data_IF_009476040445
#
_entry.id   IF_009476040445
#
_cell.length_a   1.000
_cell.length_b   1.000
_cell.length_c   1.000
_cell.angle_alpha   90.00
_cell.angle_beta   90.00
_cell.angle_gamma   90.00
#
_symmetry.space_group_name_H-M   'P 1'
#
loop_
_entity.id
_entity.type
_entity.pdbx_description
1 polymer ?
#
# COMPACT_ATOMS: atom_id res chain seq x y z
N UNK A 1 -6.79 -26.26 1.33
CA UNK A 1 -6.06 -24.24 0.88
C UNK A 1 -7.71 -23.73 -0.15
N UNK A 2 -8.14 -23.33 0.49
CA UNK A 2 -9.32 -22.19 -0.09
C UNK A 2 -8.73 -21.08 -0.61
N UNK A 3 -8.22 -21.10 -1.92
CA UNK A 3 -8.13 -20.22 -2.78
C UNK A 3 -8.50 -18.74 -2.67
N UNK A 4 -8.92 -17.98 -2.11
CA UNK A 4 -9.45 -16.55 -2.16
C UNK A 4 -9.75 -16.13 -3.71
N UNK A 5 -10.64 -16.18 -3.93
CA UNK A 5 -10.97 -15.52 -5.33
C UNK A 5 -9.99 -14.58 -5.88
N UNK A 6 -9.41 -14.23 -6.77
CA UNK A 6 -8.43 -13.38 -6.86
C UNK A 6 -9.19 -12.11 -7.56
N UNK A 7 -9.46 -11.12 -6.17
CA UNK A 7 -10.05 -9.68 -6.88
C UNK A 7 -9.42 -9.11 -7.74
N UNK A 8 -10.43 -9.45 -8.95
CA UNK A 8 -10.05 -8.51 -10.30
C UNK A 8 -10.22 -6.67 -9.87
N UNK A 9 -9.39 -5.87 -10.67
CA UNK A 9 -9.23 -4.60 -10.23
C UNK A 9 -9.76 -3.71 -11.39
N UNK A 10 -9.91 -2.57 -11.66
CA UNK A 10 -9.96 -1.55 -12.53
C UNK A 10 -9.50 -0.25 -12.49
N UNK A 11 -9.15 0.36 -13.58
CA UNK A 11 -8.97 2.12 -13.42
C UNK A 11 -10.05 2.77 -13.69
N UNK A 12 -10.64 3.88 -12.63
CA UNK A 12 -11.33 4.32 -12.88
C UNK A 12 -11.19 5.93 -13.70
N UNK A 13 -11.66 6.76 -14.11
CA UNK A 13 -11.20 7.98 -15.16
C UNK A 13 -10.36 8.74 -14.44
N UNK A 14 -9.59 9.77 -15.46
CA UNK A 14 -8.52 10.50 -14.78
C UNK A 14 -8.80 11.06 -14.08
N UNK A 15 -8.50 11.61 -13.00
CA UNK A 15 -8.67 13.01 -11.94
C UNK A 15 -7.46 13.37 -11.51
N UNK A 16 -7.63 14.93 -11.13
CA UNK A 16 -7.10 15.69 -10.97
C UNK A 16 -6.65 16.15 -9.08
N UNK A 17 -5.84 15.63 -8.14
CA UNK A 17 -6.43 16.61 -6.73
C UNK A 17 -5.85 18.04 -7.06
N UNK A 18 -6.77 18.92 -5.98
CA UNK A 18 -6.46 20.40 -5.72
C UNK A 18 -5.31 20.88 -5.92
N UNK A 19 -4.00 20.20 -5.79
CA UNK A 19 -2.74 20.55 -6.00
C UNK A 19 -2.27 20.49 -7.84
N UNK A 20 -3.07 19.68 -8.23
CA UNK A 20 -3.05 19.72 -9.83
C UNK A 20 -2.28 18.38 -9.89
N UNK A 21 -1.84 17.19 -9.01
CA UNK A 21 -1.63 16.11 -9.05
C UNK A 21 -2.57 14.88 -9.83
N UNK A 22 -2.16 14.55 -10.94
CA UNK A 22 -2.67 13.40 -11.62
C UNK A 22 -3.01 12.31 -11.18
N UNK A 23 -4.18 11.37 -11.19
CA UNK A 23 -4.53 10.66 -10.42
C UNK A 23 -5.46 9.36 -11.14
N UNK A 24 -5.46 8.08 -11.24
CA UNK A 24 -6.68 6.93 -11.57
C UNK A 24 -7.06 6.37 -10.76
N UNK A 25 -8.51 6.73 -10.22
CA UNK A 25 -8.70 5.46 -8.99
C UNK A 25 -9.16 4.35 -9.10
N UNK A 26 -8.79 3.52 -8.18
CA UNK A 26 -8.43 2.06 -8.34
C UNK A 26 -10.02 1.24 -7.53
N UNK A 27 -10.53 0.95 -8.37
CA UNK A 27 -12.09 0.06 -7.87
C UNK A 27 -11.83 -1.63 -8.53
N UNK A 28 -12.87 -1.73 -7.50
CA UNK A 28 -13.10 -3.37 -7.79
C UNK A 28 -14.26 -3.62 -8.85
N UNK A 29 -14.21 -4.58 -9.86
CA UNK A 29 -15.08 -4.61 -11.07
C UNK A 29 -16.39 -4.15 -10.89
N UNK A 30 -16.88 -4.49 -9.92
CA UNK A 30 -18.27 -4.35 -9.66
C UNK A 30 -18.09 -3.08 -8.50
N UNK A 31 -17.33 -2.16 -8.95
CA UNK A 31 -17.53 -0.56 -8.45
C UNK A 31 -17.38 -0.39 -7.13
N UNK A 32 -16.88 -1.42 -5.90
CA UNK A 32 -17.17 -0.97 -4.83
C UNK A 32 -15.22 -0.54 -4.98
N UNK A 33 -14.94 -0.62 -3.41
CA UNK A 33 -13.58 -0.81 -3.13
C UNK A 33 -12.54 -1.82 -3.11
N UNK A 34 -11.30 -1.41 -4.03
CA UNK A 34 -10.43 -2.36 -4.55
C UNK A 34 -9.90 -2.59 -3.46
N UNK A 35 -9.87 -3.68 -2.46
CA UNK A 35 -9.02 -4.24 -0.71
C UNK A 35 -8.19 -5.10 -1.22
N UNK A 36 -7.05 -4.75 -0.53
CA UNK A 36 -5.94 -6.12 -0.48
C UNK A 36 -5.89 -5.98 1.08
N UNK A 37 -5.66 -7.55 1.55
CA UNK A 37 -5.19 -8.30 3.28
C UNK A 37 -4.20 -8.84 3.06
N UNK A 38 -3.48 -8.46 3.82
CA UNK A 38 -2.75 -9.61 4.49
C UNK A 38 -2.63 -10.14 6.01
N UNK A 39 -2.29 -11.31 6.59
CA UNK A 39 -1.79 -12.46 7.40
C UNK A 39 -0.98 -11.07 7.96
N UNK A 40 -0.97 -12.04 9.56
CA UNK A 40 0.62 -11.26 10.49
C UNK A 40 2.02 -11.44 9.58
N UNK A 41 1.80 -9.99 9.60
CA UNK A 41 3.02 -9.30 8.63
C UNK A 41 3.73 -7.91 10.15
N UNK A 42 4.90 -8.43 9.88
CA UNK A 42 5.75 -7.55 11.18
C UNK A 42 6.02 -6.17 10.24
N UNK A 43 5.55 -4.96 11.09
CA UNK A 43 5.65 -3.40 11.13
C UNK A 43 7.23 -3.36 11.52
N UNK A 44 8.23 -2.41 10.39
CA UNK A 44 9.80 -2.17 10.36
C UNK A 44 9.77 -1.22 11.12
N UNK A 45 8.92 -0.09 10.96
CA UNK A 45 9.24 1.00 11.69
C UNK A 45 8.28 2.09 12.41
N UNK A 46 8.20 2.48 13.20
CA UNK A 46 6.79 3.38 13.62
C UNK A 46 6.78 3.68 12.66
N UNK A 47 5.23 4.33 12.28
CA UNK A 47 5.31 5.78 10.84
C UNK A 47 5.66 7.15 11.51
N UNK A 48 6.53 7.90 11.10
CA UNK A 48 7.19 8.63 11.18
C UNK A 48 6.73 10.10 10.15
N UNK A 49 6.43 11.33 10.41
CA UNK A 49 6.47 12.04 9.37
C UNK A 49 7.79 12.67 9.00
N UNK A 50 8.19 12.56 7.44
CA UNK A 50 9.43 13.15 7.44
C UNK A 50 9.37 14.30 6.89
N UNK A 51 8.12 15.39 6.68
CA UNK A 51 7.83 16.57 6.44
C UNK A 51 7.01 17.31 7.56
N UNK A 52 7.59 17.66 8.52
CA UNK A 52 7.24 18.42 9.81
C UNK A 52 5.52 17.54 10.80
N UNK A 53 6.18 17.86 11.76
CA UNK A 53 5.46 17.08 12.62
C UNK A 53 4.06 17.06 12.62
N UNK A 54 3.03 18.00 11.37
CA UNK A 54 1.60 17.85 11.43
C UNK A 54 1.14 16.63 10.37
N UNK A 55 2.08 15.80 9.70
CA UNK A 55 1.82 15.05 8.56
C UNK A 55 1.26 13.79 9.47
N UNK A 56 -0.71 13.89 9.18
CA UNK A 56 -1.33 13.20 9.78
C UNK A 56 -1.17 11.61 8.94
N UNK A 57 -0.85 11.45 7.67
CA UNK A 57 -0.99 10.61 6.45
C UNK A 57 0.64 10.31 6.20
N UNK A 58 0.51 8.93 7.03
CA UNK A 58 2.46 8.65 6.86
C UNK A 58 2.63 7.33 6.53
N UNK A 59 4.31 6.86 6.47
CA UNK A 59 4.77 5.38 5.62
C UNK A 59 4.00 4.75 6.39
N UNK A 60 3.79 3.32 6.20
CA UNK A 60 3.71 2.35 7.12
C UNK A 60 4.73 1.02 6.48
N UNK A 61 5.61 0.83 6.80
CA UNK A 61 6.23 -0.17 6.06
C UNK A 61 6.79 -1.50 6.77
N UNK A 62 5.93 -2.98 5.90
CA UNK A 62 6.08 -3.69 6.04
C UNK A 62 7.22 -4.82 5.81
N UNK A 63 7.74 -6.00 6.96
CA UNK A 63 8.79 -7.11 5.97
C UNK A 63 7.99 -7.59 5.43
N UNK A 64 8.30 -7.55 4.02
CA UNK A 64 7.74 -8.41 3.39
C UNK A 64 7.53 -10.38 3.23
N UNK A 65 6.65 -10.83 3.19
CA UNK A 65 6.49 -12.54 2.97
C UNK A 65 5.78 -12.79 1.45
N UNK A 66 6.30 -13.83 1.29
CA UNK A 66 5.91 -14.26 -0.47
C UNK A 66 4.57 -14.37 -0.67
N UNK A 67 3.91 -14.32 0.21
CA UNK A 67 2.60 -14.21 -0.24
C UNK A 67 1.90 -12.39 -0.58
N UNK A 68 2.40 -11.79 0.55
CA UNK A 68 1.83 -10.33 0.13
C UNK A 68 2.42 -9.78 -0.91
N UNK A 69 3.94 -10.08 -1.29
CA UNK A 69 4.42 -9.19 -1.85
C UNK A 69 3.93 -9.79 -3.39
N UNK A 70 3.39 -11.04 -3.22
CA UNK A 70 3.00 -11.59 -4.85
C UNK A 70 1.71 -11.05 -4.95
N UNK A 71 0.71 -10.71 -3.84
CA UNK A 71 -0.51 -10.11 -4.33
C UNK A 71 -0.35 -9.01 -4.88
N UNK A 72 0.75 -8.41 -4.34
CA UNK A 72 0.94 -7.06 -4.53
C UNK A 72 1.10 -6.44 -6.06
N UNK A 73 2.04 -7.26 -6.35
CA UNK A 73 2.82 -7.69 -7.91
C UNK A 73 1.77 -8.02 -8.88
N UNK A 74 0.87 -8.88 -8.26
CA UNK A 74 0.13 -9.26 -9.47
C UNK A 74 -1.15 -8.48 -9.43
N UNK A 75 -1.14 -7.25 -8.80
CA UNK A 75 -2.07 -5.97 -8.81
C UNK A 75 -1.47 -5.00 -9.45
N UNK A 76 0.13 -4.62 -9.25
CA UNK A 76 0.38 -3.60 -9.86
C UNK A 76 0.61 -4.22 -11.51
N UNK A 77 0.89 -5.61 -11.88
CA UNK A 77 0.97 -6.23 -13.12
C UNK A 77 -0.18 -5.84 -13.65
N UNK A 78 -1.17 -6.21 -13.26
CA UNK A 78 -2.17 -6.07 -13.87
C UNK A 78 -2.51 -4.26 -14.01
N UNK A 79 -2.59 -3.80 -13.11
CA UNK A 79 -2.68 -1.88 -13.60
C UNK A 79 -1.49 -1.56 -14.10
N UNK A 80 -0.71 -1.73 -14.76
CA UNK A 80 0.69 -1.96 -15.73
C UNK A 80 -0.15 -2.11 -16.81
N UNK A 81 -0.78 -3.21 -17.16
CA UNK A 81 -1.72 -3.28 -18.31
C UNK A 81 -2.56 -2.56 -18.85
N UNK A 82 -3.65 -2.35 -18.00
CA UNK A 82 -4.64 -1.03 -18.18
C UNK A 82 -3.88 0.39 -18.38
N UNK A 83 -3.24 0.21 -17.72
CA UNK A 83 -2.33 1.63 -18.11
C UNK A 83 -1.18 2.31 -19.76
N UNK A 84 -0.72 1.01 -20.24
CA UNK A 84 -0.18 0.81 -21.52
C UNK A 84 -1.47 0.89 -22.16
N UNK A 85 -2.62 -0.09 -22.27
CA UNK A 85 -3.89 0.04 -23.30
C UNK A 85 -4.59 1.39 -23.25
N UNK A 86 -4.76 2.42 -21.91
CA UNK A 86 -5.15 3.68 -22.04
C UNK A 86 -4.39 4.67 -23.03
N UNK A 87 -2.71 4.30 -22.44
CA UNK A 87 -1.61 4.94 -22.99
C UNK A 87 -1.55 4.95 -24.79
N UNK A 88 -1.90 3.71 -24.80
CA UNK A 88 -2.14 3.65 -26.67
C UNK A 88 -3.45 4.20 -26.79
N UNK A 89 -4.38 4.36 -26.40
CA UNK A 89 -5.54 4.69 -26.76
C UNK A 89 -5.67 5.89 -26.78
N UNK A 90 -5.37 6.82 -25.66
CA UNK A 90 -4.97 8.23 -25.44
C UNK A 90 -3.49 9.04 -25.40
N UNK A 91 -2.80 9.30 -26.21
CA UNK A 91 -1.23 9.53 -26.34
C UNK A 91 -1.20 10.84 -25.35
N UNK A 92 -2.28 11.92 -25.10
CA UNK A 92 -1.77 12.88 -24.42
C UNK A 92 -1.90 12.57 -22.78
N UNK A 93 -2.39 11.35 -22.56
CA UNK A 93 -2.24 11.02 -21.18
C UNK A 93 -0.52 11.05 -20.39
N UNK A 94 0.31 10.74 -21.23
CA UNK A 94 1.80 10.13 -20.81
C UNK A 94 2.64 11.11 -21.94
N UNK A 95 1.86 11.92 -22.74
CA UNK A 95 2.89 12.85 -23.64
C UNK A 95 3.09 12.37 -24.91
N UNK A 96 2.89 10.69 -24.63
CA UNK A 96 3.43 9.77 -25.90
C UNK A 96 2.92 8.58 -25.20
N UNK A 97 3.11 7.79 -26.60
CA UNK A 97 2.14 6.32 -26.50
C UNK A 97 3.26 5.30 -25.64
N UNK A 98 3.20 4.78 -24.58
CA UNK A 98 3.72 3.86 -23.45
C UNK A 98 3.28 2.00 -24.24
N UNK A 99 4.26 1.52 -24.35
CA UNK A 99 4.54 0.15 -24.34
C UNK A 99 4.31 -0.35 -22.82
N UNK A 100 3.65 -1.77 -22.74
CA UNK A 100 3.37 -2.49 -21.70
C UNK A 100 4.98 -2.26 -20.63
N UNK A 101 5.96 -2.40 -21.77
CA UNK A 101 7.51 -2.82 -21.20
C UNK A 101 8.03 -0.95 -20.22
N UNK A 102 7.46 0.22 -21.35
CA UNK A 102 7.68 1.34 -20.86
C UNK A 102 7.08 1.62 -19.43
N UNK A 103 6.00 0.97 -19.82
CA UNK A 103 4.99 1.36 -18.04
C UNK A 103 5.10 1.04 -17.12
N UNK A 104 5.82 -0.46 -17.21
CA UNK A 104 6.50 -1.05 -16.41
C UNK A 104 7.66 -0.41 -15.70
N UNK A 105 8.72 0.21 -16.67
CA UNK A 105 9.22 0.46 -16.07
C UNK A 105 9.72 2.05 -15.40
N UNK A 106 8.25 2.46 -15.76
CA UNK A 106 7.92 3.91 -14.94
C UNK A 106 6.91 3.66 -13.60
N UNK A 107 6.54 2.33 -13.22
CA UNK A 107 5.59 2.16 -12.65
C UNK A 107 6.56 1.49 -11.00
N UNK A 108 6.18 2.65 -10.05
CA UNK A 108 7.06 2.34 -9.00
C UNK A 108 5.89 1.93 -7.96
N UNK A 109 7.26 0.74 -7.66
CA UNK A 109 6.39 -0.80 -6.68
C UNK A 109 6.18 -0.22 -5.48
N UNK A 110 5.44 -0.74 -4.84
CA UNK A 110 4.91 -0.63 -3.06
C UNK A 110 6.13 -1.58 -2.69
N UNK A 111 6.46 -2.54 -3.27
CA UNK A 111 7.29 -3.53 -2.67
C UNK A 111 9.05 -2.21 -3.12
N UNK A 112 9.66 -2.42 -1.88
CA UNK A 112 10.96 -1.63 -2.03
C UNK A 112 12.27 -2.13 -1.71
N UNK A 113 13.56 -1.85 -1.94
CA UNK A 113 14.81 -2.12 -1.58
C UNK A 113 15.34 -0.91 -1.19
N UNK A 114 15.64 -1.08 0.25
CA UNK A 114 16.13 -0.01 0.97
C UNK A 114 17.81 0.18 0.39
N UNK A 115 18.93 1.04 0.55
CA UNK A 115 20.13 1.48 0.63
C UNK A 115 21.17 0.12 1.25
N UNK A 116 20.59 -0.68 2.44
CA UNK A 116 21.24 -1.68 2.37
C UNK A 116 20.91 -3.05 2.00
N UNK A 117 20.06 -2.99 1.12
CA UNK A 117 19.67 -4.42 0.19
C UNK A 117 18.38 -4.76 0.76
N UNK A 118 17.88 -4.58 2.29
CA UNK A 118 16.78 -5.44 2.82
C UNK A 118 15.50 -4.60 1.81
N UNK A 119 14.66 -5.70 1.51
CA UNK A 119 13.27 -5.36 1.27
C UNK A 119 12.74 -4.67 2.14
N UNK A 120 11.09 -3.76 1.60
CA UNK A 120 10.34 -4.04 2.10
C UNK A 120 8.70 -3.66 1.52
N UNK A 121 7.58 -3.83 2.40
CA UNK A 121 6.34 -2.95 1.63
C UNK A 121 6.16 -2.26 2.13
N UNK A 122 5.79 -0.50 1.13
CA UNK A 122 5.69 0.35 1.65
C UNK A 122 4.36 1.12 1.32
N UNK A 123 3.10 1.25 2.39
CA UNK A 123 1.74 1.68 2.25
C UNK A 123 1.65 2.90 2.75
N UNK A 124 0.70 3.57 2.70
CA UNK A 124 0.30 4.69 3.77
C UNK A 124 -0.83 4.26 4.22
N UNK A 125 -0.76 5.36 5.72
CA UNK A 125 -1.54 4.93 7.02
C UNK A 125 -1.93 6.74 7.23
N UNK A 126 -2.92 6.79 8.18
CA UNK A 126 -3.65 8.00 8.60
C UNK A 126 -4.12 7.49 9.73
N UNK A 127 -3.40 8.35 11.02
CA UNK A 127 -2.77 7.57 12.41
C UNK A 127 -4.86 7.62 13.34
N UNK A 128 -5.09 8.59 12.62
CA UNK A 128 -6.22 9.48 13.26
C UNK A 128 -7.40 8.49 12.56
N UNK A 129 -7.35 7.80 11.29
CA UNK A 129 -8.42 7.78 10.84
C UNK A 129 -8.78 6.17 10.37
N UNK A 130 -7.30 5.39 10.73
CA UNK A 130 -7.04 3.79 11.08
C UNK A 130 -7.47 3.37 12.25
N UNK A 131 -8.90 2.40 11.74
CA UNK A 131 -9.04 1.23 12.62
C UNK A 131 -8.42 0.30 13.41
N UNK A 132 -8.13 0.62 14.82
CA UNK A 132 -6.82 -0.71 15.26
C UNK A 132 -8.36 -1.52 15.76
N UNK A 133 -7.28 -3.05 15.95
CA UNK A 133 -8.23 -4.25 16.72
C UNK A 133 -6.80 -5.03 17.17
N UNK A 134 -7.21 -5.16 18.90
CA UNK A 134 -6.13 -6.15 18.83
C UNK A 134 -6.71 -7.72 17.69
N UNK A 135 -5.63 -9.01 18.80
CA UNK A 135 -5.84 -10.21 18.48
C UNK A 135 -7.41 -10.81 18.35
N UNK A 136 -7.71 -10.35 19.25
CA UNK A 136 -9.33 -10.78 19.66
C UNK A 136 -10.44 -10.26 19.05
N UNK A 137 -9.93 -9.34 17.94
CA UNK A 137 -10.69 -8.16 17.27
C UNK A 137 -11.61 -7.35 18.44
N UNK A 138 -11.02 -7.17 19.14
CA UNK A 138 -11.81 -5.91 19.81
C UNK A 138 -11.31 -4.20 19.39
N UNK A 139 -11.79 -3.51 19.73
CA UNK A 139 -11.33 -2.13 19.07
C UNK A 139 -10.25 -1.94 19.96
N UNK A 140 -9.39 -1.00 19.63
CA UNK A 140 -8.14 -0.37 20.23
C UNK A 140 -8.27 1.21 19.96
N UNK A 141 -8.03 2.17 20.96
CA UNK A 141 -8.16 3.51 21.49
C UNK A 141 -6.68 4.32 20.56
N UNK A 142 -5.96 3.49 20.95
CA UNK A 142 -4.48 4.27 20.79
C UNK A 142 -3.53 3.21 19.49
N UNK A 143 -2.40 3.65 19.37
CA UNK A 143 -1.48 2.67 18.40
C UNK A 143 -0.42 2.15 19.37
N UNK A 144 -0.25 2.97 20.25
CA UNK A 144 1.30 3.04 20.66
C UNK A 144 2.08 2.68 19.99
N UNK A 145 3.15 2.51 20.11
CA UNK A 145 4.40 1.99 19.38
C UNK A 145 4.41 0.81 18.65
N UNK A 146 4.65 1.28 17.14
CA UNK A 146 4.55 0.38 16.28
C UNK A 146 5.30 -0.84 15.67
N UNK A 147 6.83 -0.05 16.59
CA UNK A 147 7.98 -0.57 15.97
C UNK A 147 8.09 -2.07 16.50
N UNK A 148 8.10 -2.86 15.18
CA UNK A 148 8.44 -4.46 15.30
C UNK A 148 7.23 -5.39 15.51
N UNK A 149 5.76 -4.62 15.65
CA UNK A 149 5.15 -5.00 15.97
C UNK A 149 4.39 -6.10 15.21
N UNK A 150 3.49 -6.97 15.07
CA UNK A 150 2.95 -7.66 14.15
C UNK A 150 1.70 -7.66 13.88
N UNK A 151 1.18 -7.85 12.74
CA UNK A 151 -0.56 -6.86 12.56
C UNK A 151 -0.95 -7.73 11.30
N UNK A 152 -2.52 -7.72 11.23
CA UNK A 152 -2.91 -8.11 10.15
C UNK A 152 -2.98 -6.41 9.41
N UNK A 153 -3.21 -6.40 8.20
CA UNK A 153 -3.53 -4.96 7.40
C UNK A 153 -4.87 -5.57 6.68
N UNK A 154 -5.85 -4.84 6.92
CA UNK A 154 -6.71 -4.19 5.48
C UNK A 154 -6.31 -2.90 5.08
N UNK A 155 -6.09 -3.06 3.91
CA UNK A 155 -5.81 -1.49 2.62
C UNK A 155 -6.26 -1.62 1.55
N UNK A 156 -7.04 -0.15 1.44
CA UNK A 156 -7.57 0.09 -0.12
C UNK A 156 -6.27 0.07 -0.80
N UNK A 157 -6.58 -0.02 -2.34
CA UNK A 157 -5.62 -0.37 -3.30
C UNK A 157 -6.60 0.67 -3.86
N UNK A 158 -6.06 2.23 -3.41
CA UNK A 158 -6.74 3.32 -3.51
C UNK A 158 -7.32 4.45 -4.90
N UNK A 159 -5.46 4.15 -5.53
CA UNK A 159 -5.26 4.85 -6.65
C UNK A 159 -3.76 4.48 -7.20
N UNK A 160 -3.82 4.62 -8.34
CA UNK A 160 -2.56 4.90 -9.49
C UNK A 160 -1.75 6.37 -9.34
N UNK A 161 -1.36 6.93 -8.59
CA UNK A 161 -0.71 8.49 -8.99
C UNK A 161 -0.06 8.99 -10.09
N UNK A 162 0.36 9.30 -10.78
CA UNK A 162 0.75 9.79 -12.21
C UNK A 162 2.20 11.20 -11.32
N UNK A 163 3.39 10.97 -11.63
CA UNK A 163 4.06 12.32 -11.13
C UNK A 163 5.47 12.48 -12.09
N UNK A 164 5.81 12.97 -12.73
CA UNK A 164 7.42 13.52 -13.23
C UNK A 164 7.51 12.42 -14.13
N UNK A 165 6.66 11.85 -14.76
CA UNK A 165 6.62 10.91 -15.82
C UNK A 165 6.82 8.93 -15.39
N UNK A 166 6.58 9.21 -14.11
CA UNK A 166 6.61 8.75 -13.15
C UNK A 166 5.10 7.86 -12.47
N UNK A 167 4.89 6.17 -12.51
CA UNK A 167 3.32 6.12 -11.62
C UNK A 167 3.75 5.46 -10.55
N UNK A 168 2.62 4.48 -10.12
CA UNK A 168 2.62 3.90 -9.06
C UNK A 168 1.33 3.72 -8.02
N UNK A 169 0.78 2.50 -7.78
CA UNK A 169 -0.02 2.15 -6.95
C UNK A 169 0.33 3.11 -5.41
N UNK A 170 -1.11 3.50 -5.34
CA UNK A 170 -0.88 4.01 -3.39
C UNK A 170 -2.10 2.92 -2.79
N UNK A 171 -1.41 2.18 -1.71
CA UNK A 171 -2.36 1.43 -1.21
C UNK A 171 -2.43 2.14 -0.02
N UNK A 172 -3.66 2.32 0.85
CA UNK A 172 -4.23 2.82 2.26
C UNK A 172 -4.15 2.07 3.05
N UNK A 173 -3.93 1.93 4.47
CA UNK A 173 -4.10 0.97 5.16
C UNK A 173 -5.89 1.26 6.00
N UNK A 174 -7.02 0.94 6.00
CA UNK A 174 -8.08 1.31 7.06
C UNK A 174 -8.24 0.78 8.05
N UNK A 175 -7.73 -0.55 8.26
CA UNK A 175 -7.35 -1.62 9.41
C UNK A 175 -6.49 -2.10 9.53
N UNK A 176 -5.77 -1.87 10.58
CA UNK A 176 -4.30 -2.56 11.71
C UNK A 176 -5.24 -3.61 13.00
N UNK A 177 -5.01 -4.98 12.77
CA UNK A 177 -5.19 -5.49 13.78
C UNK A 177 -4.28 -5.98 14.41
N UNK A 178 -3.30 -5.83 15.91
CA UNK A 178 -2.17 -5.79 16.20
C UNK A 178 -2.15 -6.98 17.63
N UNK A 179 -0.83 -7.75 17.34
CA UNK A 179 -0.61 -8.65 18.52
C UNK A 179 -0.34 -7.72 19.67
N UNK A 180 -0.74 -8.32 21.04
CA UNK A 180 -0.45 -8.09 22.06
C UNK A 180 1.20 -7.54 21.99
N UNK A 181 1.41 -6.77 22.78
CA UNK A 181 2.99 -6.28 23.36
C UNK A 181 3.27 -7.66 24.25
N UNK A 182 4.32 -8.74 23.49
CA UNK A 182 5.25 -9.29 24.71
C UNK A 182 5.63 -8.21 25.59
N UNK A 183 5.64 -8.13 26.52
CA UNK A 183 6.00 -7.47 27.69
C UNK A 183 7.45 -7.73 27.72
N UNK A 184 8.48 -6.96 27.34
CA UNK A 184 9.65 -6.91 26.99
C UNK A 184 10.30 -7.68 28.11
N UNK A 185 10.69 -8.54 28.17
CA UNK A 185 11.36 -9.64 29.72
C UNK A 185 12.76 -8.71 29.47
N UNK A 186 12.63 -7.93 30.56
CA UNK A 186 13.80 -7.34 31.05
C UNK A 186 14.30 -8.62 32.04
N UNK A 187 15.65 -9.40 31.40
CA UNK A 187 16.46 -10.09 31.86
C UNK A 187 16.77 -9.56 32.97
N UNK A 188 16.92 -9.13 34.05
CA UNK A 188 17.29 -8.63 35.00
C UNK A 188 17.94 -9.90 35.98
N UNK A 189 18.55 -10.69 35.45
CA UNK A 189 19.10 -12.06 35.97
C UNK A 189 20.92 -11.55 35.42
N UNK A 190 21.49 -11.13 36.86
CA UNK A 190 22.55 -11.87 37.22
C UNK A 190 23.95 -11.96 36.42
#
# INVERSE_FOLDING_TARGET
MSSKPSMAIKLGDLLANPKGGKFFPVCAEDGGPAVWQCDWIRILWHPTAYNGEDARRLPLCLEPNEAAAAELARFEKALVGQLASRSQADPKLFGRMLTTQDTESRFVSCLKTSARGNSFIKLKVCLDQVRLWDAQGQALQETGDLTNRECKVRAELKQVWMMSGQCGLLVEVTDLMLKEEEPQRYNWDN
#
